data_IF_139260017440
#
_entry.id   IF_139260017440
#
_cell.length_a   1.000
_cell.length_b   1.000
_cell.length_c   1.000
_cell.angle_alpha   90.00
_cell.angle_beta   90.00
_cell.angle_gamma   90.00
#
_symmetry.space_group_name_H-M   'P 1'
#
loop_
_entity.id
_entity.type
_entity.pdbx_description
1 polymer ?
#
# COMPACT_ATOMS: atom_id res chain seq x y z
N UNK A 1 -14.10 27.04 -5.68
CA UNK A 1 -13.62 26.86 -4.64
C UNK A 1 -12.62 27.70 -3.87
N UNK A 2 -13.10 28.35 -2.61
CA UNK A 2 -12.19 29.62 -2.00
C UNK A 2 -10.56 28.78 -1.92
N UNK A 3 -9.34 30.20 -1.96
CA UNK A 3 -7.97 29.65 -1.21
C UNK A 3 -8.38 28.88 -0.32
N UNK A 4 -9.02 29.56 0.76
CA UNK A 4 -8.90 28.66 2.18
C UNK A 4 -9.27 27.49 2.28
N UNK A 5 -10.17 26.71 1.27
CA UNK A 5 -10.37 25.16 1.04
C UNK A 5 -8.83 24.55 0.71
N UNK A 6 -8.14 25.06 -0.05
CA UNK A 6 -6.96 24.87 -0.75
C UNK A 6 -6.07 24.73 0.11
N UNK A 7 -6.03 25.66 0.92
CA UNK A 7 -4.90 25.79 2.34
C UNK A 7 -4.84 25.01 3.07
N UNK A 8 -5.67 24.53 3.55
CA UNK A 8 -6.19 23.74 4.69
C UNK A 8 -5.97 22.35 4.44
N UNK A 9 -6.75 22.02 2.93
CA UNK A 9 -6.48 20.45 2.37
C UNK A 9 -4.55 20.21 2.10
N UNK A 10 -4.13 21.13 1.74
CA UNK A 10 -2.34 20.89 1.38
C UNK A 10 -2.10 20.99 3.06
N UNK A 11 -2.44 21.40 3.76
CA UNK A 11 -2.09 21.35 5.54
C UNK A 11 -2.22 20.13 5.97
N UNK A 12 -3.58 19.62 5.79
CA UNK A 12 -3.56 17.93 6.06
C UNK A 12 -3.07 17.03 5.28
N UNK A 13 -2.98 16.96 3.94
CA UNK A 13 -1.66 16.39 3.62
C UNK A 13 -0.58 16.31 4.02
N UNK A 14 -0.04 17.44 4.19
CA UNK A 14 1.48 17.67 5.18
C UNK A 14 1.68 17.49 6.19
N UNK A 15 0.80 17.00 6.95
CA UNK A 15 0.08 15.91 8.30
C UNK A 15 0.78 14.62 8.00
N UNK A 16 -0.03 13.84 6.85
CA UNK A 16 0.00 12.70 6.96
C UNK A 16 1.48 12.78 6.44
N UNK A 17 1.91 13.25 4.90
CA UNK A 17 3.35 13.11 5.18
C UNK A 17 4.25 13.30 6.18
N UNK A 18 3.94 13.94 6.89
CA UNK A 18 5.17 14.64 7.89
C UNK A 18 4.70 13.75 9.45
N UNK A 19 3.64 12.77 9.42
CA UNK A 19 3.50 12.08 10.04
C UNK A 19 4.11 10.16 10.25
N UNK A 20 4.10 10.01 8.47
CA UNK A 20 4.23 9.10 7.92
C UNK A 20 5.85 8.68 7.30
N UNK A 21 6.58 9.99 7.12
CA UNK A 21 8.23 9.77 6.67
C UNK A 21 8.63 9.26 7.52
N UNK A 22 8.42 8.85 9.08
CA UNK A 22 9.58 8.56 9.75
C UNK A 22 8.99 6.78 10.36
N UNK A 23 8.51 6.53 9.17
CA UNK A 23 7.92 5.30 9.10
C UNK A 23 8.84 4.31 8.11
N UNK A 24 9.03 3.11 8.11
CA UNK A 24 9.39 2.32 6.67
C UNK A 24 9.03 2.06 5.99
N UNK A 25 7.17 1.90 6.46
CA UNK A 25 6.20 1.26 5.89
C UNK A 25 5.53 1.84 6.57
N UNK A 26 4.26 2.34 5.95
CA UNK A 26 3.35 3.05 5.95
C UNK A 26 1.73 2.48 6.22
N UNK A 27 1.78 1.23 6.19
CA UNK A 27 0.38 0.23 6.67
C UNK A 27 1.12 -1.29 6.77
N UNK A 28 0.07 -1.78 7.41
CA UNK A 28 0.74 -3.06 7.93
C UNK A 28 1.57 -3.84 6.73
N UNK A 29 2.39 -4.76 7.20
CA UNK A 29 3.29 -5.73 6.43
C UNK A 29 4.26 -6.20 6.70
N UNK A 30 5.38 -6.81 6.36
CA UNK A 30 6.75 -7.25 6.27
C UNK A 30 7.77 -7.89 5.63
N UNK A 31 8.77 -7.33 5.51
CA UNK A 31 9.81 -8.49 4.36
C UNK A 31 9.45 -9.40 4.07
N UNK A 32 9.03 -10.64 5.40
CA UNK A 32 8.91 -11.75 5.22
C UNK A 32 7.29 -11.95 4.35
N UNK A 33 6.64 -11.25 4.48
CA UNK A 33 5.53 -11.22 3.19
C UNK A 33 5.52 -10.42 2.56
N UNK A 34 6.57 -9.62 2.26
CA UNK A 34 6.83 -9.39 0.53
C UNK A 34 7.39 -10.45 -0.09
N UNK A 35 8.66 -10.80 0.32
CA UNK A 35 9.24 -12.24 0.00
C UNK A 35 8.22 -13.42 -0.28
N UNK A 36 7.09 -13.80 0.43
CA UNK A 36 6.62 -14.59 0.45
C UNK A 36 5.26 -14.59 -0.40
N UNK A 37 5.25 -13.03 -0.77
CA UNK A 37 3.88 -13.07 -1.90
C UNK A 37 4.82 -13.00 -3.45
N UNK A 38 6.31 -12.00 -3.50
CA UNK A 38 7.04 -12.53 -4.23
C UNK A 38 7.41 -14.04 -4.85
N UNK A 39 7.64 -14.64 -3.85
CA UNK A 39 7.69 -16.85 -4.08
C UNK A 39 6.34 -17.40 -5.33
N UNK A 40 5.54 -16.68 -5.15
CA UNK A 40 4.42 -16.96 -5.81
C UNK A 40 4.40 -16.55 -7.60
N UNK A 41 5.77 -15.54 -7.86
CA UNK A 41 5.44 -14.58 -9.32
C UNK A 41 6.86 -15.62 -9.66
N UNK A 42 6.60 -15.81 -10.80
CA UNK A 42 7.67 -16.73 -11.94
C UNK A 42 8.54 -15.94 -12.78
N UNK A 43 9.13 -16.08 -13.42
CA UNK A 43 9.70 -15.63 -14.89
C UNK A 43 10.24 -13.88 -14.89
N UNK A 44 10.72 -13.42 -13.53
CA UNK A 44 11.36 -11.98 -13.16
C UNK A 44 12.53 -12.17 -13.70
N UNK A 45 13.08 -11.20 -14.91
CA UNK A 45 14.48 -11.22 -15.58
C UNK A 45 14.97 -9.81 -14.82
N UNK A 46 15.98 -9.16 -15.32
CA UNK A 46 16.65 -8.30 -15.32
C UNK A 46 16.29 -7.25 -16.44
N UNK A 47 15.47 -8.05 -17.06
CA UNK A 47 14.86 -7.15 -18.50
C UNK A 47 13.40 -6.56 -17.49
N UNK A 48 13.01 -7.26 -16.71
CA UNK A 48 11.38 -7.09 -16.07
C UNK A 48 11.33 -5.85 -15.96
N UNK A 49 10.48 -5.05 -16.19
CA UNK A 49 9.86 -3.34 -15.47
C UNK A 49 8.60 -3.82 -14.70
N UNK A 50 8.78 -3.40 -13.47
CA UNK A 50 8.07 -3.70 -11.92
C UNK A 50 7.52 -1.94 -11.92
N UNK A 51 6.21 -1.95 -11.76
CA UNK A 51 5.68 -1.25 -10.90
C UNK A 51 5.21 -1.32 -9.30
N UNK A 52 5.58 -0.72 -8.23
CA UNK A 52 5.29 -0.60 -7.14
C UNK A 52 4.16 1.22 -7.05
N UNK A 53 3.17 0.42 -6.66
CA UNK A 53 2.20 2.06 -6.93
C UNK A 53 1.57 1.95 -5.35
N UNK A 54 1.48 3.51 -5.27
CA UNK A 54 1.63 3.73 -3.63
C UNK A 54 2.68 2.99 -2.42
N UNK A 55 3.98 3.76 -3.22
CA UNK A 55 5.06 2.98 -2.50
C UNK A 55 5.52 3.54 -1.11
N UNK A 56 4.94 4.66 -1.42
CA UNK A 56 5.44 5.28 0.04
C UNK A 56 6.89 5.66 0.33
N UNK A 57 7.80 5.26 1.17
CA UNK A 57 8.70 5.57 1.52
C UNK A 57 10.04 4.51 0.78
N UNK A 58 9.59 3.27 0.76
CA UNK A 58 10.11 2.25 -0.54
C UNK A 58 10.31 1.23 0.60
N UNK A 59 9.93 0.84 1.76
CA UNK A 59 10.53 0.17 2.80
C UNK A 59 9.86 -1.37 1.82
N UNK A 60 8.71 -1.82 1.27
CA UNK A 60 8.66 -2.95 0.34
C UNK A 60 9.40 -3.08 -0.77
N UNK A 61 9.51 -2.06 -1.39
CA UNK A 61 10.13 -1.73 -2.48
C UNK A 61 11.69 -1.65 -2.95
N UNK A 62 12.29 -1.89 -1.35
CA UNK A 62 14.25 -1.89 -0.97
C UNK A 62 13.97 -3.42 -0.95
N UNK A 63 13.20 -4.25 -0.08
CA UNK A 63 12.96 -5.87 0.33
C UNK A 63 12.97 -6.47 -1.24
N UNK A 64 12.12 -6.14 -2.25
CA UNK A 64 11.72 -6.46 -4.01
C UNK A 64 12.82 -6.33 -4.09
N UNK A 65 13.73 -5.03 -4.43
CA UNK A 65 15.25 -4.87 -5.09
C UNK A 65 16.16 -5.98 -4.89
N UNK A 66 16.18 -6.22 -3.22
CA UNK A 66 16.90 -7.01 -3.18
C UNK A 66 16.72 -8.25 -3.73
N UNK A 67 15.92 -8.86 -4.19
CA UNK A 67 15.19 -10.19 -4.47
C UNK A 67 14.68 -10.12 -6.10
N UNK A 68 14.78 -9.26 -6.41
CA UNK A 68 14.39 -9.12 -8.01
C UNK A 68 15.20 -8.39 -8.75
N UNK A 69 16.21 -9.13 -10.33
CA UNK A 69 16.59 -8.42 -10.81
C UNK A 69 16.46 -7.19 -11.83
N UNK A 70 15.48 -7.22 -11.87
CA UNK A 70 14.70 -5.93 -13.29
C UNK A 70 14.90 -4.61 -12.51
N UNK A 71 13.87 -3.91 -13.51
CA UNK A 71 14.34 -2.40 -13.00
C UNK A 71 12.61 -2.01 -12.21
N UNK A 72 12.71 -0.89 -11.43
CA UNK A 72 11.15 -1.04 -10.48
C UNK A 72 11.25 0.80 -10.28
N UNK A 73 10.08 0.82 -10.56
CA UNK A 73 9.71 2.10 -10.43
C UNK A 73 8.55 2.44 -9.51
N UNK A 74 8.49 3.21 -7.91
CA UNK A 74 7.84 3.17 -7.04
C UNK A 74 7.29 4.49 -7.97
N UNK A 75 5.98 4.53 -7.60
CA UNK A 75 4.94 5.42 -7.49
C UNK A 75 4.26 6.35 -6.57
N UNK A 76 4.27 7.19 -6.08
CA UNK A 76 3.58 7.65 -4.90
C UNK A 76 2.72 9.16 -5.18
N UNK A 77 1.89 9.65 -4.57
CA UNK A 77 1.27 10.78 -4.08
C UNK A 77 2.46 11.65 -3.54
N UNK A 78 2.84 11.62 -2.85
CA UNK A 78 3.75 12.75 -1.75
C UNK A 78 5.17 12.71 -2.37
N UNK A 79 5.34 14.14 -2.70
CA UNK A 79 6.69 14.61 -3.07
C UNK A 79 7.91 14.15 -1.68
N UNK A 80 7.48 14.23 -0.66
CA UNK A 80 8.40 13.77 0.72
C UNK A 80 8.84 12.56 0.73
N UNK A 81 8.00 11.18 0.48
CA UNK A 81 7.80 10.45 0.75
C UNK A 81 9.01 9.58 -0.56
N UNK A 82 8.54 10.44 -1.77
CA UNK A 82 9.54 9.79 -3.04
C UNK A 82 11.10 10.46 -2.70
N UNK A 83 11.41 11.66 -2.22
CA UNK A 83 12.60 11.90 -1.77
C UNK A 83 13.48 11.18 -0.57
N UNK A 84 12.32 10.21 0.29
CA UNK A 84 12.73 9.41 1.40
C UNK A 84 13.34 8.26 0.21
N UNK A 85 12.20 7.44 -0.27
CA UNK A 85 13.03 6.47 -1.28
C UNK A 85 13.90 6.37 -2.29
N UNK A 86 13.90 7.51 -2.61
CA UNK A 86 15.34 7.90 -3.66
C UNK A 86 16.84 7.97 -2.93
N UNK A 87 16.36 8.51 -1.62
CA UNK A 87 17.62 8.39 -0.96
C UNK A 87 18.11 6.92 -0.21
N UNK A 88 17.12 6.44 0.15
CA UNK A 88 17.02 4.89 0.51
C UNK A 88 17.11 4.15 -0.58
N UNK A 89 17.18 4.17 -1.74
CA UNK A 89 17.67 3.58 -2.91
C UNK A 89 19.39 3.56 -3.39
N UNK A 90 19.45 5.07 -3.04
CA UNK A 90 21.03 5.73 -3.16
C UNK A 90 21.82 4.79 -1.93
N UNK A 91 21.44 4.60 -0.67
CA UNK A 91 22.04 4.60 0.46
C UNK A 91 22.32 3.11 0.34
N UNK A 92 21.80 2.13 -0.33
CA UNK A 92 21.49 0.64 -0.72
C UNK A 92 22.19 0.26 -2.10
N UNK A 93 22.92 1.32 -3.02
CA UNK A 93 23.69 1.12 -4.30
C UNK A 93 22.49 0.55 -5.37
N UNK A 94 20.70 0.71 -5.22
CA UNK A 94 20.28 0.50 -5.83
C UNK A 94 19.75 1.54 -7.22
N UNK A 95 20.40 2.77 -7.01
CA UNK A 95 19.42 3.71 -8.21
C UNK A 95 19.87 3.54 -9.38
N UNK A 96 20.55 2.98 -9.97
CA UNK A 96 21.01 2.69 -11.51
C UNK A 96 19.49 1.96 -11.72
N UNK A 97 18.28 1.00 -11.07
CA UNK A 97 17.78 -0.32 -11.33
C UNK A 97 16.35 0.14 -10.57
N UNK A 98 16.38 1.16 -9.29
CA UNK A 98 15.17 1.39 -8.65
C UNK A 98 15.01 2.86 -8.57
N UNK A 99 13.67 3.62 -8.96
CA UNK A 99 13.62 4.80 -8.87
C UNK A 99 12.46 5.24 -8.32
N UNK A 100 12.09 6.16 -7.77
CA UNK A 100 10.82 7.25 -7.31
C UNK A 100 10.54 7.90 -8.27
N UNK A 101 9.12 8.17 -8.37
CA UNK A 101 8.34 9.47 -9.17
C UNK A 101 7.26 9.61 -8.48
N UNK A 102 7.10 11.09 -8.23
CA UNK A 102 5.98 11.38 -8.26
C UNK A 102 4.93 11.48 -9.06
N UNK A 103 3.89 10.75 -8.43
CA UNK A 103 2.35 10.33 -9.52
C UNK A 103 1.30 9.75 -8.78
N UNK A 104 0.28 10.35 -9.54
CA UNK A 104 -1.06 9.86 -9.11
C UNK A 104 -1.39 8.38 -9.31
N UNK A 105 -1.82 7.45 -8.63
CA UNK A 105 -2.43 5.71 -8.94
C UNK A 105 -3.61 5.63 -10.18
N UNK A 106 -4.16 6.93 -10.30
CA UNK A 106 -5.10 7.47 -11.03
C UNK A 106 -4.50 7.65 -12.56
N UNK A 107 -3.42 8.01 -12.55
CA UNK A 107 -2.71 8.22 -14.20
C UNK A 107 -1.07 7.75 -14.16
N UNK A 108 -1.29 6.26 -14.45
CA UNK A 108 0.41 6.13 -14.39
C UNK A 108 0.91 6.40 -15.49
N UNK A 109 2.32 6.59 -15.38
CA UNK A 109 2.80 7.14 -16.85
C UNK A 109 3.62 6.06 -17.36
N UNK A 110 2.56 4.70 -17.71
CA UNK A 110 3.23 3.22 -18.30
C UNK A 110 2.22 3.21 -19.57
N UNK A 111 2.96 2.83 -20.57
CA UNK A 111 2.41 2.69 -21.77
C UNK A 111 1.36 0.88 -21.48
N UNK A 112 0.39 0.83 -22.41
CA UNK A 112 -0.05 -0.52 -22.09
C UNK A 112 0.70 -1.63 -22.69
N UNK A 113 0.89 -2.83 -21.80
CA UNK A 113 1.48 -3.92 -21.78
C UNK A 113 2.84 -3.36 -21.66
N UNK A 114 3.54 -2.57 -20.98
CA UNK A 114 4.80 -2.53 -20.24
C UNK A 114 5.05 -3.19 -19.77
N UNK A 115 4.36 -3.83 -18.14
CA UNK A 115 5.14 -4.13 -17.05
C UNK A 115 5.21 -5.71 -17.26
N UNK A 116 6.35 -6.23 -16.42
CA UNK A 116 5.73 -7.88 -16.58
C UNK A 116 4.74 -7.47 -14.66
N UNK A 117 5.05 -6.37 -13.94
CA UNK A 117 4.36 -6.72 -12.67
C UNK A 117 4.31 -5.29 -11.82
N UNK A 118 2.64 -5.44 -11.50
CA UNK A 118 2.45 -4.67 -10.84
C UNK A 118 1.92 -4.87 -9.04
N UNK A 119 3.21 -4.31 -8.03
CA UNK A 119 3.19 -4.30 -7.17
C UNK A 119 2.22 -3.17 -6.14
N UNK A 120 2.39 -3.28 -5.01
CA UNK A 120 1.06 -2.43 -4.11
C UNK A 120 0.94 -3.04 -2.63
N UNK A 121 1.53 -2.47 -1.93
CA UNK A 121 0.95 -3.04 -0.23
C UNK A 121 0.07 -1.68 0.59
N UNK A 122 -1.12 -2.15 0.55
CA UNK A 122 -1.48 -1.32 1.60
C UNK A 122 -1.85 -0.33 0.94
N UNK A 123 -2.23 0.42 -0.60
CA UNK A 123 -1.98 1.27 -1.00
C UNK A 123 -3.98 1.53 -2.28
N UNK A 124 -3.98 0.27 -2.82
CA UNK A 124 -4.66 0.08 -3.88
C UNK A 124 -6.27 0.76 -3.13
N UNK A 125 -6.30 1.06 -2.19
CA UNK A 125 -7.73 1.26 -1.76
C UNK A 125 -8.26 2.43 -1.89
N UNK A 126 -6.77 3.53 -2.29
CA UNK A 126 -6.97 4.97 -1.89
C UNK A 126 -8.00 5.10 -3.75
N UNK A 127 -7.73 4.14 -4.35
CA UNK A 127 -8.81 4.39 -5.52
C UNK A 127 -10.15 3.43 -5.58
N UNK A 128 -9.92 2.26 -4.61
CA UNK A 128 -10.97 1.45 -4.97
C UNK A 128 -10.52 0.05 -5.28
N UNK A 129 -10.31 -1.19 -4.64
CA UNK A 129 -9.88 -2.19 -4.78
C UNK A 129 -10.26 -2.53 -6.51
N UNK A 130 -11.39 -3.22 -6.37
CA UNK A 130 -12.19 -3.26 -8.20
C UNK A 130 -11.53 -2.36 -9.25
N UNK A 131 -11.24 -1.38 -8.98
CA UNK A 131 -11.25 -0.15 -10.03
C UNK A 131 -9.69 -0.43 -9.94
N UNK A 132 -8.67 -0.46 -9.04
CA UNK A 132 -7.39 -0.25 -9.40
C UNK A 132 -7.48 -1.77 -10.23
N UNK A 133 -8.03 -2.72 -9.98
CA UNK A 133 -7.40 -4.11 -10.85
C UNK A 133 -7.97 -3.82 -12.17
N UNK A 134 -9.14 -3.37 -12.67
CA UNK A 134 -9.83 -2.94 -13.80
C UNK A 134 -8.74 -1.79 -14.59
N UNK A 135 -8.25 -0.75 -13.89
CA UNK A 135 -7.75 0.34 -14.51
C UNK A 135 -6.32 0.05 -14.65
N UNK A 136 -5.88 -1.31 -13.65
CA UNK A 136 -3.94 -1.15 -13.91
C UNK A 136 -3.54 -2.23 -14.91
N UNK A 137 -4.65 -3.44 -14.87
CA UNK A 137 -4.87 -4.93 -16.21
C UNK A 137 -3.86 -3.60 -17.32
N UNK A 138 -4.44 -2.87 -17.99
CA UNK A 138 -4.09 -2.50 -19.06
C UNK A 138 -2.78 -2.16 -19.35
N UNK A 139 -1.83 -1.81 -17.92
CA UNK A 139 -0.14 -2.00 -18.06
C UNK A 139 0.46 -2.80 -18.09
N UNK A 140 -0.22 -4.01 -17.85
CA UNK A 140 0.54 -5.66 -17.43
C UNK A 140 0.60 -5.89 -18.71
N UNK A 141 1.68 -6.74 -19.23
CA UNK A 141 1.42 -7.68 -20.28
C UNK A 141 1.31 -8.76 -20.28
N UNK A 142 0.41 -9.20 -21.00
CA UNK A 142 -0.21 -11.03 -21.23
C UNK A 142 0.71 -11.74 -20.33
N UNK A 143 0.03 -12.65 -19.11
CA UNK A 143 0.89 -13.49 -18.55
C UNK A 143 1.78 -12.65 -17.27
N UNK A 144 1.99 -11.08 -17.79
CA UNK A 144 1.96 -10.59 -16.54
C UNK A 144 1.47 -10.64 -14.94
N UNK A 145 1.96 -10.30 -13.64
CA UNK A 145 1.15 -10.23 -12.81
C UNK A 145 1.00 -9.15 -11.65
N UNK A 146 -0.02 -8.78 -10.86
CA UNK A 146 -0.56 -7.76 -10.13
C UNK A 146 -0.28 -8.68 -8.53
N UNK A 147 0.04 -7.92 -7.44
CA UNK A 147 0.49 -8.38 -6.64
C UNK A 147 -0.04 -7.29 -5.45
N UNK A 148 -0.74 -7.18 -4.61
CA UNK A 148 -1.41 -6.44 -3.67
C UNK A 148 -2.15 -7.19 -2.41
N UNK A 149 -1.74 -5.79 -1.35
CA UNK A 149 -2.55 -5.97 -0.23
C UNK A 149 -3.79 -5.33 0.08
N UNK A 150 -4.53 -5.74 0.64
CA UNK A 150 -5.51 -5.05 0.85
C UNK A 150 -6.75 -5.45 2.13
N UNK A 151 -7.17 -4.53 2.96
CA UNK A 151 -8.15 -4.64 3.89
C UNK A 151 -8.86 -5.57 4.01
N UNK A 152 -9.22 -6.68 4.11
CA UNK A 152 -10.29 -7.58 4.53
C UNK A 152 -11.18 -8.03 5.45
N UNK A 153 -12.60 -8.53 5.45
CA UNK A 153 -13.46 -9.42 5.98
C UNK A 153 -12.88 -10.56 6.59
N UNK A 154 -13.08 -11.00 7.20
CA UNK A 154 -13.21 -12.76 7.71
C UNK A 154 -14.15 -13.11 7.54
N UNK A 155 -15.46 -13.02 7.96
CA UNK A 155 -16.42 -13.12 8.29
C UNK A 155 -17.76 -12.45 7.64
N UNK A 156 -18.74 -13.06 7.59
CA UNK A 156 -20.08 -12.16 7.11
C UNK A 156 -20.96 -11.39 8.05
N UNK A 157 -20.66 -11.43 9.12
CA UNK A 157 -21.37 -10.93 9.97
C UNK A 157 -20.16 -10.86 11.43
N UNK A 158 -20.02 -9.21 11.83
CA UNK A 158 -19.13 -8.71 12.60
C UNK A 158 -19.83 -7.49 13.50
N UNK A 159 -19.14 -7.22 14.65
CA UNK A 159 -19.75 -6.38 15.42
C UNK A 159 -19.98 -5.10 15.03
N UNK A 160 -21.10 -4.73 15.58
CA UNK A 160 -21.47 -3.15 14.52
C UNK A 160 -20.30 -2.13 14.94
N UNK A 161 -19.12 -1.87 16.21
CA UNK A 161 -18.24 -0.95 15.89
C UNK A 161 -16.95 -1.26 15.01
N UNK A 162 -16.70 -2.52 14.77
CA UNK A 162 -15.56 -2.61 13.97
C UNK A 162 -16.20 -2.16 12.37
N UNK A 163 -17.86 -2.51 12.20
CA UNK A 163 -18.37 -2.44 10.61
C UNK A 163 -18.27 -1.15 10.39
N UNK A 164 -18.83 -0.32 11.27
CA UNK A 164 -18.90 1.07 11.45
C UNK A 164 -17.82 1.83 11.05
N UNK A 165 -16.81 1.28 12.02
CA UNK A 165 -15.31 2.43 11.58
C UNK A 165 -15.07 2.03 10.23
N UNK A 166 -14.65 0.90 9.97
CA UNK A 166 -14.14 0.23 8.86
C UNK A 166 -15.21 1.30 7.01
N UNK A 167 -16.73 1.26 7.30
CA UNK A 167 -17.38 1.73 6.16
C UNK A 167 -17.45 3.13 6.59
N UNK A 168 -16.41 4.13 7.68
CA UNK A 168 -16.74 5.92 7.43
C UNK A 168 -15.22 5.28 6.70
N UNK A 169 -14.53 4.90 7.24
CA UNK A 169 -12.82 4.72 6.56
C UNK A 169 -12.50 4.37 4.87
N UNK A 170 -13.11 3.08 4.91
CA UNK A 170 -13.30 2.37 3.62
C UNK A 170 -14.26 1.87 3.33
N UNK A 171 -15.32 2.42 2.42
CA UNK A 171 -16.68 1.63 2.46
C UNK A 171 -16.91 0.20 1.56
N UNK A 172 -15.75 0.46 0.62
CA UNK A 172 -15.72 -0.66 -0.56
C UNK A 172 -15.33 -2.42 0.03
N UNK A 173 -14.53 -2.05 1.36
CA UNK A 173 -14.03 -3.23 2.02
C UNK A 173 -14.96 -4.17 2.01
N UNK A 174 -14.54 -5.57 1.38
CA UNK A 174 -15.39 -6.85 1.20
C UNK A 174 -14.89 -7.65 1.85
N UNK A 175 -15.49 -8.55 1.98
CA UNK A 175 -14.92 -10.15 2.83
C UNK A 175 -13.95 -10.52 1.13
N UNK A 176 -13.01 -11.14 1.76
CA UNK A 176 -12.45 -12.32 1.30
C UNK A 176 -12.63 -12.96 -0.45
N UNK A 177 -13.22 -13.85 -0.18
CA UNK A 177 -14.03 -14.37 -1.45
C UNK A 177 -14.64 -13.10 -2.75
N UNK A 178 -15.31 -12.59 -2.03
CA UNK A 178 -15.46 -11.23 -3.15
C UNK A 178 -14.54 -10.72 -3.51
N UNK A 179 -13.69 -10.66 -2.88
CA UNK A 179 -12.31 -9.94 -3.36
C UNK A 179 -11.71 -10.34 -4.44
N UNK A 180 -11.01 -11.85 -4.06
CA UNK A 180 -11.02 -13.08 -5.47
C UNK A 180 -11.79 -12.96 -6.25
N UNK A 181 -13.34 -12.70 -6.33
CA UNK A 181 -14.09 -12.97 -7.49
C UNK A 181 -13.88 -11.62 -8.14
N UNK A 182 -13.83 -10.66 -7.32
CA UNK A 182 -13.73 -9.20 -8.23
C UNK A 182 -11.85 -9.30 -9.23
N UNK A 183 -11.18 -10.59 -8.49
CA UNK A 183 -9.45 -10.42 -9.30
C UNK A 183 -10.24 -11.29 -10.65
N UNK A 184 -10.97 -12.30 -10.48
CA UNK A 184 -11.21 -13.16 -11.90
C UNK A 184 -11.79 -12.12 -12.64
N UNK A 185 -12.71 -11.34 -12.23
CA UNK A 185 -14.07 -10.86 -12.68
C UNK A 185 -13.29 -9.35 -13.58
N UNK A 186 -12.05 -9.38 -13.47
CA UNK A 186 -11.08 -8.09 -13.96
C UNK A 186 -10.06 -8.72 -15.15
N UNK A 187 -10.69 -10.05 -14.89
CA UNK A 187 -9.53 -10.54 -16.09
C UNK A 187 -8.31 -11.32 -15.52
N UNK A 188 -7.71 -11.33 -14.58
CA UNK A 188 -6.97 -12.23 -13.69
C UNK A 188 -7.02 -13.85 -12.96
N UNK A 189 -6.07 -14.84 -13.26
CA UNK A 189 -5.95 -15.61 -12.89
C UNK A 189 -5.76 -15.93 -11.30
N UNK A 190 -6.48 -16.04 -10.12
CA UNK A 190 -5.88 -15.68 -8.68
C UNK A 190 -4.59 -16.91 -9.04
N UNK A 191 -3.19 -16.72 -8.04
CA UNK A 191 -2.67 -17.73 -8.49
C UNK A 191 -2.13 -17.94 -6.49
N UNK A 192 -2.35 -16.93 -5.81
CA UNK A 192 -2.20 -17.15 -4.14
C UNK A 192 -2.90 -15.98 -3.51
N UNK A 193 -3.56 -16.29 -2.60
CA UNK A 193 -4.22 -15.37 -1.68
C UNK A 193 -4.06 -15.97 -0.27
N UNK A 194 -3.37 -14.80 1.16
CA UNK A 194 -3.20 -15.31 2.40
C UNK A 194 -3.23 -13.76 2.89
N UNK A 195 -3.77 -14.22 4.29
CA UNK A 195 -3.89 -13.10 5.24
C UNK A 195 -2.60 -12.76 5.55
N UNK A 196 -2.04 -11.91 5.83
CA UNK A 196 -0.89 -11.14 7.01
C UNK A 196 -1.04 -11.69 8.37
N UNK A 197 0.09 -12.42 8.78
CA UNK A 197 -0.22 -12.49 10.33
C UNK A 197 0.31 -11.25 10.72
N UNK A 198 -0.07 -11.64 12.41
CA UNK A 198 -0.67 -10.35 13.17
C UNK A 198 0.57 -9.03 13.73
N UNK A 199 2.22 -9.68 13.65
CA UNK A 199 3.07 -9.25 13.34
C UNK A 199 3.29 -8.32 12.72
N UNK A 200 2.78 -8.12 11.22
CA UNK A 200 2.90 -7.22 10.08
C UNK A 200 2.08 -6.14 10.65
N UNK A 201 1.19 -6.02 11.12
CA UNK A 201 0.48 -4.93 12.54
C UNK A 201 0.73 -4.51 13.65
N UNK A 202 1.36 -5.46 14.69
CA UNK A 202 1.26 -4.94 15.79
C UNK A 202 3.47 -4.71 15.90
N UNK A 203 4.25 -5.36 15.47
CA UNK A 203 6.06 -5.38 15.36
C UNK A 203 6.04 -4.04 14.36
N UNK A 204 5.51 -4.35 13.05
CA UNK A 204 6.20 -3.91 12.04
C UNK A 204 5.21 -2.51 11.68
N UNK A 205 3.91 -1.98 12.14
CA UNK A 205 3.23 -0.87 11.65
C UNK A 205 3.05 -0.28 13.01
N UNK A 206 2.46 -0.92 14.27
CA UNK A 206 1.68 -0.42 15.24
C UNK A 206 2.94 0.12 16.20
N UNK A 207 3.89 -0.49 16.26
CA UNK A 207 5.47 -0.19 17.21
C UNK A 207 6.11 0.69 16.27
N UNK A 208 6.19 1.01 15.19
CA UNK A 208 6.81 2.25 14.13
C UNK A 208 5.98 3.44 14.87
N UNK A 209 4.20 3.14 14.01
CA UNK A 209 3.53 3.98 14.81
C UNK A 209 3.78 5.33 16.29
N UNK A 210 4.11 4.35 17.01
CA UNK A 210 4.49 5.14 18.25
C UNK A 210 5.68 5.82 18.19
N UNK A 211 6.83 5.42 17.64
CA UNK A 211 7.74 6.40 17.75
C UNK A 211 7.57 7.76 16.77
N UNK A 212 6.88 7.25 15.19
CA UNK A 212 6.65 8.17 14.67
C UNK A 212 5.85 9.59 15.32
N UNK A 213 4.84 8.95 16.25
CA UNK A 213 3.58 9.98 17.25
C UNK A 213 4.54 10.66 17.64
N UNK A 214 5.94 10.46 18.44
CA UNK A 214 6.63 11.60 19.74
C UNK A 214 7.47 12.35 18.64
N UNK A 215 7.66 11.86 17.85
CA UNK A 215 8.24 13.06 16.56
C UNK A 215 7.44 13.63 16.04
N UNK A 216 6.38 13.50 15.59
CA UNK A 216 5.06 14.25 15.08
C UNK A 216 4.93 15.30 16.55
N UNK A 217 4.39 14.71 17.34
CA UNK A 217 4.32 15.37 18.51
C UNK A 217 4.60 16.92 19.07
N UNK A 218 5.99 16.08 18.78
CA UNK A 218 7.18 17.31 18.93
C UNK A 218 7.49 18.41 17.96
N UNK A 219 7.13 17.95 17.19
CA UNK A 219 7.32 19.22 15.94
C UNK A 219 5.94 19.85 16.15
N UNK A 220 5.08 19.16 15.98
CA UNK A 220 3.54 20.22 16.30
C UNK A 220 3.03 20.24 17.40
N UNK A 221 3.81 20.58 18.77
CA UNK A 221 3.53 20.96 19.84
C UNK A 221 2.51 22.32 19.86
N UNK A 222 1.79 22.13 20.70
CA UNK A 222 0.43 23.44 20.64
C UNK A 222 -0.58 23.12 19.59
N UNK A 223 -0.31 22.41 18.40
CA UNK A 223 -1.41 22.58 17.32
C UNK A 223 -2.70 21.73 17.07
N UNK A 224 -3.00 22.00 17.90
CA UNK A 224 -4.76 20.91 18.12
C UNK A 224 -5.08 19.80 16.66
N UNK A 225 -5.20 20.87 15.48
CA UNK A 225 -5.37 19.80 14.09
C UNK A 225 -4.23 18.86 14.33
N UNK A 226 -3.08 19.14 14.66
CA UNK A 226 -1.94 17.83 14.60
C UNK A 226 -2.36 16.98 15.59
N UNK A 227 -2.91 17.68 17.09
CA UNK A 227 -2.86 16.65 18.38
C UNK A 227 -4.12 15.70 17.34
N UNK A 228 -5.43 16.11 17.87
CA UNK A 228 -6.15 15.53 17.08
C UNK A 228 -5.64 14.70 15.71
N UNK A 229 -5.08 15.01 14.90
CA UNK A 229 -5.28 13.32 13.58
C UNK A 229 -4.13 12.62 14.28
N UNK A 230 -2.95 12.90 15.13
CA UNK A 230 -2.21 11.85 15.80
C UNK A 230 -3.36 11.13 16.76
N UNK A 231 -3.82 11.68 17.29
CA UNK A 231 -5.06 10.62 18.78
C UNK A 231 -5.84 9.34 17.24
N UNK A 232 -6.22 10.57 16.26
CA UNK A 232 -7.11 9.32 15.50
C UNK A 232 -6.13 7.99 14.62
N UNK A 233 -4.91 8.61 14.74
CA UNK A 233 -4.02 7.72 14.39
C UNK A 233 -4.17 6.09 15.34
N UNK A 234 -4.35 6.13 16.33
CA UNK A 234 -4.10 5.38 16.96
C UNK A 234 -5.08 4.60 17.79
N UNK A 235 -6.37 4.84 16.87
CA UNK A 235 -7.78 4.53 17.42
C UNK A 235 -7.72 2.66 16.46
N UNK A 236 -6.97 2.70 15.45
CA UNK A 236 -6.77 1.64 14.37
C UNK A 236 -6.04 0.46 15.70
N UNK A 237 -5.43 1.05 16.58
CA UNK A 237 -4.47 0.08 16.95
C UNK A 237 -5.44 -0.84 17.80
N UNK A 238 -6.24 -0.21 19.09
CA UNK A 238 -7.16 -0.81 19.85
C UNK A 238 -8.27 -1.46 19.11
N UNK A 239 -8.78 -1.42 18.17
CA UNK A 239 -10.35 -1.65 16.98
C UNK A 239 -9.28 -3.17 16.48
N UNK A 240 -7.92 -3.18 16.39
CA UNK A 240 -7.25 -4.42 16.03
C UNK A 240 -6.62 -5.15 16.85
N UNK A 241 -6.58 -5.15 18.07
CA UNK A 241 -6.53 -5.55 18.85
C UNK A 241 -7.39 -6.55 19.54
N UNK A 242 -8.48 -5.78 19.47
CA UNK A 242 -10.26 -6.33 20.02
C UNK A 242 -11.18 -6.80 18.78
N UNK A 243 -10.51 -6.35 17.60
CA UNK A 243 -11.37 -7.07 16.22
C UNK A 243 -11.03 -8.27 15.49
N UNK A 244 -9.61 -8.41 15.69
CA UNK A 244 -8.86 -9.54 14.80
C UNK A 244 -8.99 -10.19 14.22
N UNK A 245 -10.10 -10.79 14.65
CA UNK A 245 -10.79 -12.00 14.23
C UNK A 245 -11.47 -11.75 13.13
N UNK A 246 -12.03 -10.67 12.95
CA UNK A 246 -13.01 -10.32 11.88
C UNK A 246 -12.41 -9.71 10.63
N UNK A 247 -10.88 -8.78 10.91
CA UNK A 247 -10.60 -7.95 9.64
C UNK A 247 -9.41 -8.45 9.58
N UNK A 248 -8.61 -8.14 8.69
CA UNK A 248 -6.96 -7.82 8.44
C UNK A 248 -6.79 -7.58 6.76
N UNK A 249 -5.43 -7.40 6.86
CA UNK A 249 -4.93 -7.19 5.73
C UNK A 249 -5.00 -8.63 4.73
N UNK A 250 -4.73 -8.75 3.37
CA UNK A 250 -5.06 -10.22 2.82
C UNK A 250 -3.89 -9.24 1.59
N UNK A 251 -2.94 -10.43 1.30
CA UNK A 251 -2.29 -10.51 -0.03
C UNK A 251 -3.03 -10.96 -1.03
N UNK A 252 -2.55 -10.49 -2.53
CA UNK A 252 -3.53 -11.15 -3.48
C UNK A 252 -2.84 -10.85 -4.29
N UNK A 253 -2.62 -12.15 -5.09
CA UNK A 253 -1.15 -12.47 -6.31
C UNK A 253 -2.19 -13.00 -7.39
N UNK A 254 -2.16 -12.59 -8.91
CA UNK A 254 -2.85 -12.90 -9.58
C UNK A 254 -2.28 -12.95 -10.85
N UNK A 255 -1.98 -13.29 -12.21
CA UNK A 255 -1.90 -13.29 -13.29
C UNK A 255 -2.59 -13.05 -14.77
N UNK A 256 -2.63 -11.65 -15.28
CA UNK A 256 -3.37 -11.43 -16.11
C UNK A 256 -3.20 -12.57 -17.11
N UNK A 257 -4.78 -12.97 -17.87
CA UNK A 257 -4.70 -14.06 -18.46
C UNK A 257 -5.60 -13.03 -19.82
N UNK A 258 -5.05 -13.69 -21.09
CA UNK A 258 -5.04 -13.26 -22.28
C UNK A 258 -6.91 -13.56 -22.84
N UNK A 259 -7.30 -12.88 -23.26
CA UNK A 259 -8.92 -12.68 -23.44
C UNK A 259 -9.30 -13.22 -24.72
#
# INVERSE_FOLDING_TARGET
>A
MSNENKTIHDFELKLICDFFSNMERQGPGSPDVTLKALSFIDNLTDKSLIADIGCGTGGQTMVLAGHVPGQITGIDLFPGFIDIFNRNARQLGLQDRVKGIVGSMDNLPFQNEELDLIWSEGAIYNIGFERGLNEWRRYLKPGGYIAVSESSWFTDERPAEINDFWMDAYSEMDTLPNQVAKLYKAGYLPVATFILPENCWTEHYFASKVAAQEIFRKKYAGNKIAEEFSSLQMIEDELYGKYKEFYGYTFFIAKKIEQ
#
